data_IF_196551296363
#
_entry.id   IF_196551296363
#
_cell.length_a   1.000
_cell.length_b   1.000
_cell.length_c   1.000
_cell.angle_alpha   90.00
_cell.angle_beta   90.00
_cell.angle_gamma   90.00
#
_symmetry.space_group_name_H-M   'P 1'
#
loop_
_entity.id
_entity.type
_entity.pdbx_description
1 polymer ?
#
# COMPACT_ATOMS: atom_id res chain seq x y z
N UNK A 1 -12.65 -2.31 25.02
CA UNK A 1 -11.90 -3.15 25.98
C UNK A 1 -11.73 -4.02 25.77
N UNK A 2 -13.15 -4.73 26.50
CA UNK A 2 -13.46 -6.38 26.55
C UNK A 2 -12.82 -7.00 25.55
N UNK A 3 -13.19 -6.28 24.22
CA UNK A 3 -12.81 -7.64 23.48
C UNK A 3 -10.60 -7.66 22.82
N UNK A 4 -10.52 -6.58 23.28
CA UNK A 4 -9.01 -6.21 23.10
C UNK A 4 -8.31 -7.04 23.85
N UNK A 5 -9.12 -6.93 25.35
CA UNK A 5 -7.67 -7.82 26.53
C UNK A 5 -8.17 -9.45 26.30
N UNK A 6 -9.65 -10.00 25.75
CA UNK A 6 -9.72 -11.48 24.97
C UNK A 6 -8.73 -11.44 23.90
N UNK A 7 -8.74 -10.78 23.16
CA UNK A 7 -7.30 -10.98 21.66
C UNK A 7 -5.86 -11.29 22.36
N UNK A 8 -5.32 -9.97 23.37
CA UNK A 8 -4.10 -10.12 23.89
C UNK A 8 -4.00 -10.89 25.12
N UNK A 9 -5.25 -12.19 25.51
CA UNK A 9 -4.78 -13.36 26.35
C UNK A 9 -4.87 -14.08 25.30
N UNK A 10 -5.60 -14.66 23.88
CA UNK A 10 -5.61 -15.37 22.82
C UNK A 10 -3.62 -15.19 22.91
N UNK A 11 -3.04 -14.43 22.14
CA UNK A 11 -1.94 -14.04 21.87
C UNK A 11 -0.85 -14.31 23.27
N UNK A 12 -1.42 -14.20 24.50
CA UNK A 12 -0.25 -14.35 25.73
C UNK A 12 0.53 -12.94 25.72
N UNK A 13 -0.16 -11.89 25.87
CA UNK A 13 0.74 -10.42 25.47
C UNK A 13 0.80 -10.15 26.78
N UNK A 14 0.17 -10.66 27.81
CA UNK A 14 -0.12 -9.79 28.86
C UNK A 14 -1.49 -8.63 29.21
N UNK A 15 -1.28 -8.51 30.55
CA UNK A 15 -2.42 -7.29 30.75
C UNK A 15 -2.77 -6.25 29.73
N UNK A 16 -3.57 -5.93 29.30
CA UNK A 16 -3.24 -4.81 28.90
C UNK A 16 -3.72 -3.21 29.75
N UNK A 17 -2.43 -2.11 29.51
CA UNK A 17 -2.46 -1.16 30.19
C UNK A 17 -2.85 0.17 29.66
N UNK A 18 -2.45 0.43 28.47
CA UNK A 18 -3.20 1.22 27.50
C UNK A 18 -3.39 0.62 25.68
N UNK A 19 -5.08 1.69 25.29
CA UNK A 19 -5.21 1.33 24.29
C UNK A 19 -5.24 2.37 23.62
N UNK A 20 -5.14 2.94 22.58
CA UNK A 20 -5.37 3.98 21.44
C UNK A 20 -5.90 3.23 20.00
N UNK A 21 -6.77 3.65 19.57
CA UNK A 21 -6.86 3.60 18.45
C UNK A 21 -6.51 4.00 17.59
N UNK A 22 -5.97 3.64 16.16
CA UNK A 22 -5.25 4.12 14.90
C UNK A 22 -6.50 4.31 14.11
N UNK A 23 -6.65 5.97 13.50
CA UNK A 23 -7.57 6.63 12.45
C UNK A 23 -7.26 6.60 11.19
N UNK A 24 -5.91 5.88 10.66
CA UNK A 24 -5.16 5.99 9.27
C UNK A 24 -6.09 5.03 8.52
N UNK A 25 -6.72 4.21 8.74
CA UNK A 25 -7.31 2.98 7.94
C UNK A 25 -8.76 3.47 7.92
N UNK A 26 -9.31 3.49 6.70
CA UNK A 26 -10.33 3.30 5.94
C UNK A 26 -11.00 2.10 5.71
N UNK A 27 -9.87 0.61 5.82
CA UNK A 27 -10.90 -0.22 5.71
C UNK A 27 -10.94 -1.12 6.71
N UNK A 28 -10.09 -1.06 8.11
CA UNK A 28 -9.85 -1.98 9.33
C UNK A 28 -9.52 -0.86 10.34
N UNK A 29 -10.16 -1.47 11.36
CA UNK A 29 -10.16 -0.79 12.60
C UNK A 29 -8.79 -1.33 13.07
N UNK A 30 -7.75 -0.43 13.48
CA UNK A 30 -6.68 -0.72 14.23
C UNK A 30 -6.51 -0.05 15.29
N UNK A 31 -5.89 -0.92 16.51
CA UNK A 31 -5.03 -0.32 17.78
C UNK A 31 -3.69 -0.69 18.25
N UNK A 32 -3.31 0.76 18.61
CA UNK A 32 -1.64 0.32 19.21
C UNK A 32 -1.99 -0.59 21.02
N UNK A 33 -1.72 -1.14 20.85
CA UNK A 33 -2.27 -1.98 22.46
C UNK A 33 -0.34 -1.97 23.20
N UNK A 34 -0.41 -1.25 24.26
CA UNK A 34 0.77 -1.45 25.18
C UNK A 34 0.14 -2.70 26.34
N UNK A 35 0.86 -3.34 26.37
CA UNK A 35 0.53 -4.64 27.78
C UNK A 35 1.86 -4.28 29.20
N UNK A 36 1.64 -5.29 29.82
CA UNK A 36 2.98 -5.53 31.08
C UNK A 36 3.95 -5.84 30.01
N UNK A 37 4.13 -6.40 28.96
CA UNK A 37 5.25 -6.84 28.35
C UNK A 37 5.86 -6.18 27.17
N UNK A 38 4.96 -5.73 26.25
CA UNK A 38 5.42 -5.28 25.41
C UNK A 38 4.47 -3.88 24.05
N UNK A 39 4.51 -3.30 23.57
CA UNK A 39 3.72 -2.89 22.48
C UNK A 39 2.86 -3.34 21.15
N UNK A 40 1.74 -3.61 21.53
CA UNK A 40 1.55 -4.13 19.60
C UNK A 40 0.36 -3.43 18.78
N UNK A 41 0.62 -3.95 18.05
CA UNK A 41 -0.44 -3.58 16.76
C UNK A 41 -1.30 -4.61 16.97
N UNK A 42 -3.04 -4.41 17.41
CA UNK A 42 -4.02 -5.21 16.62
C UNK A 42 -4.76 -4.36 15.64
N UNK A 43 -5.28 -5.49 14.28
CA UNK A 43 -6.07 -4.81 13.70
C UNK A 43 -7.35 -6.13 13.16
N UNK A 44 -8.78 -5.62 12.98
CA UNK A 44 -9.28 -6.18 12.50
C UNK A 44 -9.00 -6.55 10.76
N UNK A 45 -9.25 -8.05 10.35
CA UNK A 45 -8.91 -8.63 9.35
C UNK A 45 -10.49 -8.87 8.63
N UNK A 46 -10.58 -8.64 7.44
CA UNK A 46 -11.58 -8.82 6.30
C UNK A 46 -12.01 -10.57 6.42
N UNK A 47 -11.39 -11.30 6.44
CA UNK A 47 -11.11 -12.84 6.59
C UNK A 47 -10.64 -13.68 7.08
N UNK A 48 -10.17 -14.41 7.49
CA UNK A 48 -9.59 -15.77 7.92
C UNK A 48 -8.41 -16.09 6.89
N UNK A 49 -9.04 -16.17 5.44
CA UNK A 49 -8.50 -16.62 4.58
C UNK A 49 -7.01 -15.58 3.88
N UNK A 50 -7.70 -13.84 4.65
CA UNK A 50 -7.13 -13.00 4.38
C UNK A 50 -6.12 -12.77 5.17
N UNK A 51 -5.93 -12.99 6.47
CA UNK A 51 -4.99 -13.39 7.67
C UNK A 51 -3.87 -14.21 7.53
N UNK A 52 -4.73 -15.02 6.93
CA UNK A 52 -3.04 -16.20 6.60
C UNK A 52 -2.15 -16.10 5.30
N UNK A 53 -3.11 -15.24 4.17
CA UNK A 53 -2.29 -15.30 3.08
C UNK A 53 -1.35 -13.44 4.06
N UNK A 54 -1.68 -12.72 4.12
CA UNK A 54 -1.15 -11.38 5.10
C UNK A 54 0.47 -11.96 5.76
N UNK A 55 -0.13 -13.21 6.74
CA UNK A 55 0.93 -13.54 7.55
C UNK A 55 2.17 -14.47 6.40
N UNK A 56 1.20 -15.25 5.79
CA UNK A 56 2.23 -15.78 4.47
C UNK A 56 3.36 -15.16 4.08
N UNK A 57 2.60 -14.28 3.43
CA UNK A 57 3.40 -12.85 2.28
C UNK A 57 4.72 -11.97 3.71
N UNK A 58 3.94 -11.37 4.75
CA UNK A 58 5.11 -10.79 5.84
C UNK A 58 6.34 -11.85 6.03
N UNK A 59 5.79 -13.19 6.66
CA UNK A 59 6.73 -13.96 7.08
C UNK A 59 7.81 -14.18 5.95
N UNK A 60 7.75 -14.00 4.25
CA UNK A 60 8.21 -14.44 3.57
C UNK A 60 9.16 -13.51 3.55
N UNK A 61 8.68 -12.14 3.58
CA UNK A 61 9.59 -11.15 3.70
C UNK A 61 10.76 -10.98 4.61
N UNK A 62 10.25 -11.40 6.00
CA UNK A 62 11.07 -11.10 7.24
C UNK A 62 11.93 -12.09 6.88
N UNK A 63 11.64 -13.84 6.20
CA UNK A 63 12.64 -14.80 6.54
C UNK A 63 13.54 -14.10 5.36
N UNK A 64 14.05 -12.99 4.52
CA UNK A 64 14.80 -12.47 3.67
C UNK A 64 15.47 -11.63 4.91
N UNK A 65 14.61 -10.56 5.52
CA UNK A 65 15.14 -9.74 6.29
C UNK A 65 14.07 -9.16 7.03
N UNK A 66 14.72 -9.18 8.71
CA UNK A 66 13.86 -8.97 9.77
C UNK A 66 13.17 -7.69 9.63
N UNK A 67 14.26 -6.59 9.28
CA UNK A 67 13.77 -5.38 9.55
C UNK A 67 13.02 -5.14 8.50
N UNK A 68 12.43 -5.76 7.37
CA UNK A 68 11.78 -4.96 6.14
C UNK A 68 10.46 -4.74 6.46
N UNK A 69 9.66 -5.75 7.29
CA UNK A 69 8.32 -5.44 7.90
C UNK A 69 8.43 -6.31 9.28
N UNK A 70 7.18 -5.45 10.17
CA UNK A 70 7.10 -6.13 11.23
C UNK A 70 6.44 -7.47 11.62
N UNK A 71 6.51 -8.01 12.86
CA UNK A 71 6.29 -9.62 12.81
C UNK A 71 4.88 -9.43 13.09
N UNK A 72 4.04 -10.67 12.41
CA UNK A 72 3.06 -10.99 12.56
C UNK A 72 2.57 -12.11 13.51
N UNK A 73 2.27 -11.97 14.36
CA UNK A 73 2.18 -13.07 16.16
C UNK A 73 1.78 -14.37 15.39
N UNK A 74 1.61 -15.43 15.93
CA UNK A 74 0.63 -16.08 15.95
C UNK A 74 0.64 -16.63 17.56
N UNK A 75 -1.18 -16.97 17.39
CA UNK A 75 -1.95 -17.01 18.74
C UNK A 75 -1.17 -18.28 19.14
N UNK A 76 -1.80 -18.76 20.54
CA UNK A 76 -1.32 -19.75 21.67
C UNK A 76 -2.17 -21.21 20.62
N UNK A 77 -2.51 -20.88 19.58
CA UNK A 77 -3.34 -21.96 18.73
C UNK A 77 -2.53 -22.04 17.96
N UNK A 78 -0.92 -21.26 17.49
CA UNK A 78 -0.56 -21.07 16.35
C UNK A 78 -0.65 -21.01 14.88
N UNK A 79 -1.74 -19.73 15.01
CA UNK A 79 -2.70 -19.38 14.24
C UNK A 79 -2.12 -17.89 13.86
N UNK A 80 -2.17 -17.64 12.81
CA UNK A 80 -1.75 -15.76 12.31
C UNK A 80 -2.84 -14.74 12.60
N UNK A 81 -4.39 -15.46 13.53
CA UNK A 81 -5.41 -14.60 13.51
C UNK A 81 -5.97 -15.19 15.03
N UNK A 82 -6.96 -14.54 15.19
CA UNK A 82 -8.27 -15.04 16.27
C UNK A 82 -9.46 -14.32 15.93
N UNK A 83 -10.37 -15.27 16.00
CA UNK A 83 -11.84 -14.65 15.54
C UNK A 83 -12.67 -14.56 17.13
N UNK A 84 -13.41 -13.51 17.22
CA UNK A 84 -14.09 -12.78 18.54
C UNK A 84 -15.10 -12.30 17.87
N UNK A 85 -16.20 -12.91 18.40
CA UNK A 85 -17.60 -12.79 18.18
C UNK A 85 -17.87 -11.95 16.56
N UNK A 86 -17.43 -13.07 16.03
CA UNK A 86 -17.42 -13.08 14.55
C UNK A 86 -16.40 -12.33 13.87
N UNK A 87 -15.57 -11.49 14.52
CA UNK A 87 -14.50 -10.69 13.72
C UNK A 87 -13.59 -11.37 14.05
N UNK A 88 -12.59 -11.11 12.86
CA UNK A 88 -11.06 -11.62 12.58
C UNK A 88 -9.85 -10.30 12.88
N UNK A 89 -9.06 -10.79 14.30
CA UNK A 89 -8.04 -10.02 14.47
C UNK A 89 -6.75 -10.91 14.05
N UNK A 90 -6.16 -10.15 13.98
CA UNK A 90 -4.45 -9.74 13.87
C UNK A 90 -3.90 -9.08 14.88
N UNK A 91 -2.78 -9.95 14.83
CA UNK A 91 -1.39 -9.07 15.69
C UNK A 91 -0.08 -9.02 14.94
N UNK A 92 0.25 -8.05 15.35
CA UNK A 92 1.51 -7.36 15.02
C UNK A 92 2.80 -6.79 15.86
N UNK A 93 3.71 -7.14 16.04
CA UNK A 93 4.86 -6.63 16.65
C UNK A 93 4.63 -5.02 16.15
N UNK A 94 4.41 -3.85 17.63
CA UNK A 94 4.97 -2.40 17.54
C UNK A 94 6.41 -2.23 16.91
N UNK A 95 6.55 -1.66 15.80
CA UNK A 95 7.44 -0.96 15.60
C UNK A 95 7.91 0.43 15.62
N UNK A 96 8.80 0.99 16.39
CA UNK A 96 9.03 2.11 17.05
C UNK A 96 9.78 3.08 15.84
N UNK A 97 9.19 4.14 15.25
CA UNK A 97 9.53 4.61 14.41
C UNK A 97 10.29 6.06 14.69
N UNK A 98 10.89 6.62 13.78
CA UNK A 98 10.85 7.96 13.98
C UNK A 98 10.19 8.67 12.90
N UNK A 99 10.03 9.80 13.72
CA UNK A 99 9.16 11.04 12.84
C UNK A 99 9.85 11.70 11.51
N UNK A 100 11.06 11.48 10.89
CA UNK A 100 11.74 11.33 9.75
C UNK A 100 10.98 11.19 8.61
N UNK A 101 11.07 11.27 7.82
CA UNK A 101 10.06 10.95 6.34
C UNK A 101 11.20 10.18 5.52
N UNK A 102 10.77 8.94 5.19
CA UNK A 102 11.73 8.05 4.48
C UNK A 102 12.53 8.97 3.37
N UNK A 103 13.58 9.08 2.59
CA UNK A 103 14.02 9.16 1.66
C UNK A 103 13.48 8.24 0.10
N UNK A 104 13.49 8.78 -1.13
CA UNK A 104 13.33 8.05 -2.23
C UNK A 104 14.58 7.31 -2.19
N UNK A 105 15.92 7.59 -2.15
CA UNK A 105 16.46 6.67 -2.05
C UNK A 105 16.73 5.05 -0.88
N UNK A 106 16.31 5.26 0.23
CA UNK A 106 16.18 4.73 0.97
C UNK A 106 15.04 3.72 1.33
N UNK A 107 14.02 4.37 0.58
CA UNK A 107 12.84 3.57 0.13
C UNK A 107 12.67 2.70 -0.81
N UNK A 108 13.32 2.96 -2.10
CA UNK A 108 13.65 2.03 -3.26
C UNK A 108 14.80 1.52 -2.62
N UNK A 109 15.28 1.50 -1.90
CA UNK A 109 16.88 0.33 -1.65
C UNK A 109 15.97 -0.90 -0.92
N UNK A 110 14.83 -0.46 0.26
CA UNK A 110 13.92 -1.71 0.74
C UNK A 110 12.86 -1.92 0.25
N UNK A 111 12.41 -1.53 -0.92
CA UNK A 111 11.45 -1.46 -1.70
C UNK A 111 11.92 -3.09 -2.76
N UNK A 112 13.02 -2.71 -3.19
CA UNK A 112 13.94 -3.70 -4.00
C UNK A 112 14.41 -4.91 -3.87
N UNK A 113 14.82 -5.04 -2.47
CA UNK A 113 14.98 -6.28 -1.31
C UNK A 113 13.70 -6.90 -1.14
N UNK A 114 12.15 -6.12 -1.52
CA UNK A 114 11.08 -6.73 -0.74
C UNK A 114 10.43 -7.19 -1.97
N UNK A 115 10.98 -6.93 -3.26
CA UNK A 115 10.42 -7.03 -4.24
C UNK A 115 11.33 -8.23 -4.82
N UNK A 116 12.39 -8.62 -4.47
CA UNK A 116 13.39 -9.56 -4.60
C UNK A 116 12.18 -11.02 -4.42
N UNK A 117 11.57 -10.74 -2.92
CA UNK A 117 11.24 -11.57 -2.43
C UNK A 117 9.80 -12.07 -2.79
N UNK A 118 9.01 -10.84 -3.57
CA UNK A 118 7.72 -10.90 -3.87
C UNK A 118 7.98 -11.56 -5.80
N UNK A 119 9.04 -11.65 -5.96
CA UNK A 119 9.46 -12.07 -7.31
C UNK A 119 9.13 -13.60 -7.43
N UNK A 120 9.47 -14.23 -6.48
CA UNK A 120 10.02 -15.22 -5.85
C UNK A 120 8.93 -16.16 -5.01
N UNK A 121 7.62 -15.29 -4.56
CA UNK A 121 6.30 -15.66 -4.23
C UNK A 121 5.72 -16.31 -4.65
N UNK A 122 5.73 -18.04 -4.30
CA UNK A 122 4.53 -18.66 -4.78
C UNK A 122 3.42 -19.19 -3.63
N UNK A 123 2.42 -18.67 -4.52
CA UNK A 123 0.85 -18.44 -3.42
C UNK A 123 -0.25 -19.14 -3.96
N UNK A 124 -1.22 -20.45 -4.38
CA UNK A 124 -2.10 -20.43 -4.73
C UNK A 124 -3.63 -20.09 -4.50
N UNK A 125 -3.06 -18.83 -3.70
CA UNK A 125 -4.32 -17.71 -3.58
C UNK A 125 -3.94 -16.50 -3.79
N UNK A 126 -3.90 -15.43 -5.21
CA UNK A 126 -3.80 -14.18 -4.97
C UNK A 126 -5.37 -13.49 -4.84
N UNK A 127 -5.43 -12.13 -3.87
CA UNK A 127 -6.78 -11.87 -3.52
C UNK A 127 -7.03 -10.60 -5.04
N UNK A 128 -8.56 -10.70 -5.16
CA UNK A 128 -8.68 -9.75 -6.23
C UNK A 128 -8.32 -8.22 -5.98
N UNK A 129 -8.42 -7.39 -6.89
CA UNK A 129 -8.36 -6.04 -6.64
C UNK A 129 -9.11 -5.43 -5.93
N UNK A 130 -9.50 -5.04 -4.91
CA UNK A 130 -10.33 -3.96 -4.06
C UNK A 130 -10.88 -3.01 -5.00
N UNK A 131 -9.81 -2.27 -5.49
CA UNK A 131 -10.58 -1.30 -6.01
C UNK A 131 -10.35 -0.86 -7.44
N UNK A 132 -11.06 -1.79 -8.70
CA UNK A 132 -10.62 -2.09 -10.20
C UNK A 132 -11.07 -0.93 -10.95
N UNK A 133 -10.22 -0.90 -11.75
CA UNK A 133 -10.55 1.27 -12.93
C UNK A 133 -12.12 0.81 -13.44
N UNK A 134 -12.26 -0.36 -13.53
CA UNK A 134 -13.40 -0.70 -14.37
C UNK A 134 -14.39 -0.47 -13.10
N UNK A 135 -14.48 -0.40 -12.40
CA UNK A 135 -15.48 -0.36 -11.31
C UNK A 135 -15.31 1.19 -10.66
N UNK A 136 -14.41 2.02 -10.63
CA UNK A 136 -14.15 3.36 -10.09
C UNK A 136 -14.66 4.22 -11.12
N UNK A 137 -14.31 3.84 -12.00
CA UNK A 137 -14.28 4.58 -13.81
C UNK A 137 -16.26 4.44 -14.07
N UNK A 138 -16.73 3.61 -13.76
CA UNK A 138 -17.98 3.18 -13.79
C UNK A 138 -19.13 4.36 -12.80
N UNK A 139 -18.66 3.98 -11.82
CA UNK A 139 -18.58 4.75 -10.45
C UNK A 139 -18.48 6.36 -10.32
N UNK A 140 -17.81 6.80 -11.01
CA UNK A 140 -17.47 7.93 -10.60
C UNK A 140 -16.87 9.20 -11.87
N UNK A 141 -17.25 8.25 -13.24
CA UNK A 141 -16.74 9.31 -14.43
C UNK A 141 -17.78 10.31 -14.84
N UNK A 142 -19.08 10.34 -13.86
CA UNK A 142 -20.14 11.42 -14.31
C UNK A 142 -19.53 12.39 -13.01
N UNK A 143 -19.29 12.32 -12.41
CA UNK A 143 -18.89 13.07 -11.70
C UNK A 143 -17.63 13.73 -11.59
N UNK A 144 -16.68 12.74 -12.39
CA UNK A 144 -15.88 13.62 -13.22
C UNK A 144 -15.87 14.27 -14.28
N UNK A 145 -16.79 14.09 -14.85
CA UNK A 145 -16.93 15.04 -16.40
C UNK A 145 -17.73 16.26 -15.79
N UNK A 146 -18.90 16.26 -14.56
CA UNK A 146 -19.33 17.65 -14.31
C UNK A 146 -18.15 18.56 -13.90
N UNK A 147 -17.39 18.05 -12.61
CA UNK A 147 -16.69 18.92 -12.11
C UNK A 147 -15.34 19.08 -12.83
N UNK A 148 -14.84 18.42 -13.86
CA UNK A 148 -13.48 18.51 -14.37
C UNK A 148 -13.85 18.11 -15.87
N UNK A 149 -14.62 18.86 -16.79
CA UNK A 149 -14.98 18.67 -18.17
C UNK A 149 -13.62 18.02 -18.59
N UNK A 150 -12.59 19.11 -18.91
CA UNK A 150 -11.08 18.89 -19.57
C UNK A 150 -10.47 17.61 -19.33
N UNK A 151 -10.14 17.69 -17.82
CA UNK A 151 -9.46 16.39 -17.28
C UNK A 151 -10.00 15.26 -17.81
N UNK A 152 -11.49 15.37 -17.69
CA UNK A 152 -12.60 13.60 -17.90
C UNK A 152 -12.34 13.59 -19.34
N UNK A 153 -12.21 14.34 -20.78
CA UNK A 153 -11.82 14.24 -21.97
C UNK A 153 -10.51 13.03 -21.92
N UNK A 154 -9.58 13.53 -21.55
CA UNK A 154 -8.43 13.34 -21.17
C UNK A 154 -7.94 11.99 -20.66
N UNK A 155 -8.68 11.77 -19.28
CA UNK A 155 -8.57 10.63 -18.84
C UNK A 155 -9.00 10.04 -20.02
N UNK A 156 -10.86 10.08 -20.06
CA UNK A 156 -11.40 9.01 -20.74
C UNK A 156 -10.64 8.38 -22.40
N UNK A 157 -9.58 9.33 -23.11
CA UNK A 157 -9.03 8.79 -23.77
C UNK A 157 -7.73 7.69 -23.75
N UNK A 158 -7.11 8.05 -22.10
CA UNK A 158 -6.81 6.79 -21.90
C UNK A 158 -7.23 5.37 -20.82
N UNK A 159 -8.50 5.64 -20.68
CA UNK A 159 -8.96 4.24 -20.03
C UNK A 159 -9.18 2.97 -20.32
N UNK A 160 -9.00 2.95 -22.16
CA UNK A 160 -8.88 1.55 -22.16
C UNK A 160 -7.60 0.95 -22.27
N UNK A 161 -6.51 1.96 -21.79
CA UNK A 161 -5.23 1.25 -21.61
C UNK A 161 -4.97 1.38 -20.65
N UNK A 162 -5.23 1.97 -19.62
CA UNK A 162 -5.02 1.92 -18.46
C UNK A 162 -6.05 0.61 -17.73
N UNK A 163 -7.26 0.54 -18.53
CA UNK A 163 -8.01 -0.47 -17.70
C UNK A 163 -7.26 -2.19 -18.44
N UNK A 164 -6.38 -2.27 -19.23
CA UNK A 164 -6.06 -3.19 -19.94
C UNK A 164 -4.15 -3.28 -19.05
N UNK A 165 -3.80 -2.46 -18.96
CA UNK A 165 -2.77 -2.70 -17.41
C UNK A 165 -3.24 -2.70 -16.44
N UNK A 166 -4.59 -2.20 -16.11
CA UNK A 166 -5.35 -3.36 -14.20
C UNK A 166 -5.42 -4.33 -14.23
N UNK A 167 -5.92 -4.78 -15.44
CA UNK A 167 -5.80 -6.30 -15.38
C UNK A 167 -4.82 -7.48 -15.48
N UNK A 168 -3.69 -6.69 -15.59
CA UNK A 168 -2.33 -7.48 -15.60
C UNK A 168 -2.40 -8.63 -14.40
N UNK A 169 -1.47 -9.45 -14.74
CA UNK A 169 -1.10 -10.62 -13.43
C UNK A 169 0.51 -10.82 -13.49
N UNK A 170 1.13 -9.84 -14.08
CA UNK A 170 2.47 -9.91 -14.51
C UNK A 170 3.87 -10.19 -13.45
N UNK A 171 2.90 -10.04 -11.94
CA UNK A 171 4.06 -9.66 -10.70
C UNK A 171 3.02 -10.12 -9.57
N UNK A 172 3.44 -10.30 -8.46
CA UNK A 172 3.19 -10.20 -6.82
C UNK A 172 3.25 -8.64 -6.82
N UNK A 173 2.34 -8.17 -5.97
CA UNK A 173 2.59 -6.35 -5.89
C UNK A 173 1.88 -6.41 -4.54
N UNK A 174 2.50 -5.19 -3.31
CA UNK A 174 1.93 -4.80 -2.56
C UNK A 174 0.63 -4.01 -2.48
N UNK A 175 0.50 -3.44 -3.52
CA UNK A 175 -0.54 -3.08 -3.92
C UNK A 175 -1.74 -1.86 -3.35
N UNK A 176 -0.50 -1.23 -2.52
CA UNK A 176 -1.26 0.04 -1.48
C UNK A 176 -0.02 0.69 -1.36
N UNK A 177 1.10 0.66 -1.93
CA UNK A 177 2.41 0.99 -1.35
C UNK A 177 3.04 2.58 -1.54
N UNK A 178 2.10 3.62 -0.88
CA UNK A 178 1.59 4.68 -0.30
C UNK A 178 2.93 5.00 0.99
N UNK A 179 2.81 6.07 0.66
CA UNK A 179 4.50 6.78 2.05
C UNK A 179 3.53 6.68 3.46
N UNK A 180 2.32 6.26 3.17
CA UNK A 180 1.39 6.21 4.71
C UNK A 180 1.67 4.56 4.95
N UNK A 181 2.43 3.87 3.96
CA UNK A 181 2.68 2.34 4.36
C UNK A 181 4.29 2.09 4.53
N UNK A 182 4.86 3.36 5.16
CA UNK A 182 6.67 3.23 5.02
C UNK A 182 6.74 4.15 5.99
N UNK A 183 7.41 3.14 7.62
CA UNK A 183 7.86 3.63 8.25
C UNK A 183 9.33 3.45 8.51
N UNK A 184 10.12 4.81 9.25
CA UNK A 184 11.59 4.79 9.23
C UNK A 184 11.75 4.55 10.73
N UNK A 185 12.52 3.29 10.94
CA UNK A 185 13.22 2.66 11.99
C UNK A 185 14.21 3.89 13.04
N UNK A 186 13.98 3.03 13.76
CA UNK A 186 15.42 4.31 15.13
C UNK A 186 16.94 3.66 14.01
N UNK A 187 16.82 2.82 13.65
CA UNK A 187 18.17 2.41 12.85
C UNK A 187 18.21 3.00 11.44
N UNK A 188 17.34 3.94 11.33
CA UNK A 188 16.91 4.54 9.74
C UNK A 188 16.87 3.45 8.78
N UNK A 189 16.52 2.16 8.62
CA UNK A 189 15.71 1.46 7.78
C UNK A 189 14.56 1.84 7.63
N UNK A 190 14.22 1.60 6.49
CA UNK A 190 12.16 1.99 5.75
C UNK A 190 11.68 0.48 6.00
N UNK A 191 10.84 0.62 6.47
CA UNK A 191 9.94 -0.79 6.63
C UNK A 191 8.78 -0.70 5.84
N UNK A 192 8.59 -1.46 5.47
CA UNK A 192 7.03 -1.86 4.82
C UNK A 192 6.00 -1.89 5.63
N UNK A 193 4.77 -1.67 5.51
CA UNK A 193 3.79 -2.21 6.48
C UNK A 193 2.50 -2.70 5.91
N UNK A 194 1.23 -3.24 6.05
CA UNK A 194 0.15 -2.95 5.65
C UNK A 194 -0.03 -3.92 4.43
N UNK A 195 0.41 -5.39 4.62
CA UNK A 195 -0.15 -6.15 2.92
C UNK A 195 -1.54 -6.68 2.65
N UNK A 196 -2.43 -5.58 3.12
CA UNK A 196 -3.81 -6.29 3.37
C UNK A 196 -4.49 -6.31 1.76
N UNK A 197 -3.56 -5.43 0.56
CA UNK A 197 -3.89 -5.25 -0.77
C UNK A 197 -2.89 -6.00 -1.89
N UNK A 198 -1.72 -6.77 -0.96
CA UNK A 198 -1.30 -7.48 -2.06
C UNK A 198 -2.09 -8.57 -3.01
N UNK A 199 -1.75 -8.82 -3.83
CA UNK A 199 -1.85 -9.37 -4.60
C UNK A 199 -1.33 -9.49 -5.94
N UNK A 200 -1.72 -10.72 -6.98
CA UNK A 200 -0.73 -10.49 -8.60
C UNK A 200 -1.49 -9.22 -9.50
N UNK A 201 -0.57 -8.58 -9.63
CA UNK A 201 -0.93 -6.72 -10.10
C UNK A 201 -0.54 -6.43 -11.33
N UNK A 202 -0.17 -5.49 -12.16
CA UNK A 202 0.33 -4.48 -12.98
C UNK A 202 1.61 -4.57 -11.86
N UNK A 203 2.73 -4.61 -12.99
CA UNK A 203 4.67 -5.24 -12.46
C UNK A 203 5.00 -3.89 -12.04
N UNK A 204 4.59 -2.90 -12.45
CA UNK A 204 4.99 -1.14 -12.05
C UNK A 204 3.89 -0.80 -10.85
N UNK A 205 3.12 -1.24 -10.56
CA UNK A 205 1.97 -0.59 -9.27
C UNK A 205 2.45 -0.20 -8.31
N UNK A 206 3.60 -0.86 -7.07
CA UNK A 206 4.15 -0.51 -6.49
C UNK A 206 5.15 0.83 -6.70
N UNK A 207 6.12 0.92 -7.45
CA UNK A 207 6.55 1.46 -8.21
C UNK A 207 5.68 2.96 -8.82
N UNK A 208 4.49 2.68 -9.06
CA UNK A 208 4.28 3.99 -9.56
C UNK A 208 3.83 4.50 -8.29
N UNK A 209 3.24 3.94 -7.15
CA UNK A 209 2.79 4.77 -6.02
C UNK A 209 4.07 5.16 -5.28
N UNK A 210 5.13 4.74 -5.41
CA UNK A 210 6.49 5.59 -4.74
C UNK A 210 6.63 6.87 -5.78
N UNK A 211 6.52 6.12 -6.71
CA UNK A 211 6.74 7.73 -7.91
C UNK A 211 6.01 8.60 -7.65
N UNK A 212 4.86 8.63 -7.54
CA UNK A 212 3.56 9.95 -6.95
C UNK A 212 4.21 10.45 -5.67
N UNK A 213 4.46 9.64 -4.53
CA UNK A 213 4.57 9.86 -3.66
C UNK A 213 5.85 10.83 -3.22
N UNK A 214 7.01 11.10 -3.72
CA UNK A 214 8.33 11.56 -4.24
C UNK A 214 8.44 12.57 -4.87
N UNK A 215 7.00 13.06 -6.06
CA UNK A 215 7.27 13.63 -6.98
C UNK A 215 7.29 15.13 -6.60
N UNK A 216 8.39 15.91 -7.48
CA UNK A 216 8.12 17.10 -7.41
C UNK A 216 7.16 17.85 -7.69
N UNK A 217 6.12 18.79 -7.06
CA UNK A 217 5.22 19.86 -7.56
C UNK A 217 5.37 20.93 -8.74
N UNK A 218 6.54 20.72 -9.60
CA UNK A 218 6.85 21.59 -10.50
C UNK A 218 7.78 20.68 -11.73
N UNK A 219 7.10 20.99 -13.09
CA UNK A 219 7.25 20.58 -13.89
C UNK A 219 9.17 20.71 -14.53
N UNK A 220 9.94 21.50 -14.05
CA UNK A 220 11.31 21.52 -14.38
C UNK A 220 11.99 20.44 -13.66
N UNK A 221 11.97 19.93 -12.53
CA UNK A 221 12.59 19.17 -11.65
C UNK A 221 11.60 17.99 -12.10
N UNK A 222 11.20 17.56 -12.52
CA UNK A 222 10.29 16.65 -13.08
C UNK A 222 11.06 15.13 -14.33
N UNK A 223 11.63 15.95 -14.79
CA UNK A 223 12.40 14.74 -16.22
C UNK A 223 14.11 14.79 -14.96
N UNK A 224 14.13 15.39 -14.56
CA UNK A 224 15.70 15.09 -13.69
C UNK A 224 15.13 13.88 -12.58
N UNK A 225 13.91 14.18 -12.07
CA UNK A 225 13.19 13.26 -10.88
C UNK A 225 13.02 12.23 -11.64
N UNK A 226 12.28 12.08 -13.07
CA UNK A 226 11.87 10.41 -13.60
C UNK A 226 13.29 10.03 -13.83
N UNK A 227 14.75 10.60 -14.13
CA UNK A 227 15.69 9.82 -14.74
C UNK A 227 16.46 9.56 -13.44
N UNK A 228 16.26 10.17 -12.31
CA UNK A 228 17.02 9.39 -10.96
C UNK A 228 16.62 8.29 -10.69
N UNK A 229 14.72 8.02 -10.31
CA UNK A 229 13.77 7.51 -10.32
C UNK A 229 13.98 6.14 -10.78
N UNK A 230 14.47 6.18 -12.17
CA UNK A 230 14.38 5.12 -13.25
C UNK A 230 15.84 4.19 -12.71
N UNK A 231 16.91 5.16 -12.57
CA UNK A 231 18.00 4.72 -11.93
C UNK A 231 18.01 3.95 -10.65
N UNK A 232 17.31 4.41 -10.23
CA UNK A 232 17.75 4.29 -8.45
C UNK A 232 16.17 2.37 -8.38
N UNK A 233 15.29 2.26 -9.08
CA UNK A 233 14.74 1.67 -9.36
C UNK A 233 15.31 0.22 -9.98
N UNK A 234 15.75 0.53 -11.27
CA UNK A 234 16.32 -0.27 -11.84
C UNK A 234 15.39 -0.80 -12.71
N UNK A 235 14.73 -0.05 -13.04
CA UNK A 235 13.56 0.16 -13.89
C UNK A 235 13.81 0.33 -15.45
N UNK A 236 13.74 -0.70 -16.65
CA UNK A 236 14.71 -0.59 -17.73
C UNK A 236 14.26 0.43 -18.91
N UNK A 237 14.86 1.39 -19.30
CA UNK A 237 13.97 2.63 -20.84
C UNK A 237 13.25 1.91 -21.42
N UNK A 238 13.52 0.42 -21.79
CA UNK A 238 12.36 -0.36 -22.49
C UNK A 238 11.12 -0.11 -21.65
N UNK A 239 11.21 -0.02 -20.81
CA UNK A 239 10.02 -0.55 -19.87
C UNK A 239 9.54 1.42 -19.35
N UNK A 240 10.17 2.54 -19.80
CA UNK A 240 9.37 3.55 -19.52
C UNK A 240 8.06 4.22 -19.97
N UNK A 241 7.72 3.72 -21.38
CA UNK A 241 6.12 3.87 -21.52
C UNK A 241 5.32 3.28 -20.61
N UNK A 242 5.58 1.99 -20.54
CA UNK A 242 4.53 0.78 -19.72
C UNK A 242 4.60 1.70 -18.33
N UNK A 243 5.88 2.02 -17.47
CA UNK A 243 5.74 2.54 -15.95
C UNK A 243 5.35 3.40 -15.82
N UNK A 244 5.15 4.96 -17.06
CA UNK A 244 4.46 6.20 -17.06
C UNK A 244 3.11 5.91 -16.94
N UNK A 245 2.57 4.93 -18.11
CA UNK A 245 1.26 4.73 -17.97
C UNK A 245 0.72 4.13 -16.98
N UNK A 246 1.65 2.88 -15.85
CA UNK A 246 1.07 2.84 -14.88
C UNK A 246 0.51 3.27 -13.87
N UNK A 247 1.69 4.75 -13.56
CA UNK A 247 2.09 5.84 -13.28
C UNK A 247 0.61 6.78 -13.19
N UNK A 248 0.11 6.84 -14.44
CA UNK A 248 -1.43 7.33 -15.04
C UNK A 248 -2.63 6.20 -14.27
N UNK A 249 -2.10 4.80 -14.35
CA UNK A 249 -3.43 4.68 -13.64
C UNK A 249 -3.40 4.30 -12.40
N UNK A 250 -2.04 4.35 -11.36
CA UNK A 250 -2.61 4.93 -10.06
C UNK A 250 -2.82 6.60 -9.83
N UNK A 251 -2.33 7.66 -10.24
CA UNK A 251 -3.49 8.72 -10.33
C UNK A 251 -5.27 8.84 -10.66
N UNK A 252 -5.39 8.56 -11.62
CA UNK A 252 -6.23 7.90 -12.15
C UNK A 252 -7.38 7.19 -11.06
N UNK A 253 -6.59 6.31 -10.90
CA UNK A 253 -7.86 5.56 -9.60
C UNK A 253 -7.55 6.68 -8.02
N UNK A 254 -6.54 6.94 -7.90
CA UNK A 254 -6.40 7.70 -6.57
C UNK A 254 -7.16 9.05 -6.89
N UNK A 255 -7.69 10.49 -7.81
CA UNK A 255 -8.37 10.72 -8.59
C UNK A 255 -9.96 10.62 -8.15
N UNK A 256 -10.08 9.36 -8.76
CA UNK A 256 -11.37 8.83 -8.69
C UNK A 256 -11.88 8.31 -7.43
N UNK A 257 -11.22 7.90 -6.25
CA UNK A 257 -11.55 7.45 -5.18
C UNK A 257 -12.00 8.62 -4.04
N UNK A 258 -10.91 10.49 -4.33
CA UNK A 258 -11.25 11.03 -3.66
C UNK A 258 -12.50 12.26 -4.68
N UNK A 259 -12.77 12.29 -5.12
CA UNK A 259 -13.60 12.69 -6.50
C UNK A 259 -14.62 13.86 -5.67
N UNK A 260 -15.42 12.72 -4.87
CA UNK A 260 -17.01 13.39 -4.21
C UNK A 260 -16.30 13.61 -2.86
N UNK A 261 -15.42 13.09 -2.17
CA UNK A 261 -15.23 13.51 -0.78
C UNK A 261 -13.91 14.42 -0.08
N UNK A 262 -13.18 15.11 -0.79
CA UNK A 262 -11.67 15.00 -0.50
C UNK A 262 -11.43 16.56 -2.17
N UNK A 263 -12.39 17.38 -2.02
CA UNK A 263 -11.51 18.78 -2.86
C UNK A 263 -10.35 19.19 -3.39
N UNK A 264 -9.59 18.79 -1.99
CA UNK A 264 -7.94 19.18 -1.79
C UNK A 264 -7.43 18.03 -2.75
N UNK A 265 -7.21 16.43 -2.11
CA UNK A 265 -6.64 15.44 -2.63
C UNK A 265 -7.37 15.33 -4.27
N UNK A 266 -8.39 15.93 -4.83
CA UNK A 266 -8.37 15.85 -6.04
C UNK A 266 -8.11 16.64 -6.71
N UNK A 267 -7.45 17.85 -6.21
CA UNK A 267 -6.89 18.78 -7.00
C UNK A 267 -5.16 18.46 -7.08
N UNK A 268 -4.51 18.09 -5.92
CA UNK A 268 -3.35 16.69 -5.60
C UNK A 268 -3.17 15.97 -6.99
N UNK A 269 -3.99 15.37 -7.35
CA UNK A 269 -4.45 13.96 -8.26
C UNK A 269 -4.22 14.85 -9.78
N UNK A 270 -5.18 15.99 -10.25
CA UNK A 270 -5.32 16.61 -11.38
C UNK A 270 -4.26 16.68 -11.20
N UNK A 271 -3.18 17.67 -10.89
CA UNK A 271 -2.00 18.26 -11.24
C UNK A 271 -0.94 17.49 -11.55
N UNK A 272 -1.16 15.80 -10.90
CA UNK A 272 0.04 15.49 -10.87
C UNK A 272 -0.07 14.72 -12.61
N UNK A 273 -1.62 14.43 -12.48
CA UNK A 273 -1.47 13.62 -13.80
C UNK A 273 -1.36 14.52 -15.11
N UNK A 274 -1.74 15.80 -15.01
CA UNK A 274 -1.42 16.84 -15.79
C UNK A 274 0.28 16.70 -15.99
N UNK A 275 1.04 16.61 -15.21
CA UNK A 275 2.58 16.98 -15.09
C UNK A 275 3.51 15.87 -15.91
N UNK A 276 2.14 14.59 -15.06
CA UNK A 276 3.20 13.19 -15.99
C UNK A 276 2.42 12.74 -17.26
N UNK A 277 1.35 13.50 -17.95
CA UNK A 277 1.04 13.33 -19.25
C UNK A 277 2.13 14.37 -20.29
N UNK A 278 3.07 15.29 -19.15
CA UNK A 278 3.87 15.89 -20.29
C UNK A 278 5.32 15.14 -20.45
N UNK A 279 5.28 13.43 -19.73
CA UNK A 279 6.08 12.67 -19.82
C UNK A 279 6.23 11.62 -20.52
N UNK A 280 4.79 11.41 -21.13
CA UNK A 280 4.33 10.29 -22.28
C UNK A 280 4.35 11.12 -23.10
#
# INVERSE_FOLDING_TARGET
>A
LKIIDRVAKVYSLGSVKHLQALHNGKTSAAWQVETMNDRYIVKTIQSQKQAVFEFAVSNAVRQKSLELTPEILLSTACQPFVVIEGQTYQVQAFLSGTERPPSLRETLKSYRQMRQVLDQFDYSFSPPDSMPLAVLWRAHREALSEKKPVLFHQIAAMVPELKRIDQSRDAWIHGDLGKWNLLVTNSGQVVVIDFGETRLGPKFLDFAALFQGFMPKNKQDLTAYLNEFLALSGIQVTDRHLFLMTVQLWLVKGLLIVINEQASLAGVFQNAIELVSSLV
#
